data_IF_260859719028
#
_entry.id   IF_260859719028
#
_cell.length_a   1.000
_cell.length_b   1.000
_cell.length_c   1.000
_cell.angle_alpha   90.00
_cell.angle_beta   90.00
_cell.angle_gamma   90.00
#
_symmetry.space_group_name_H-M   'P 1'
#
loop_
_entity.id
_entity.type
_entity.pdbx_description
1 polymer ?
#
# COMPACT_ATOMS: atom_id res chain seq x y z
N UNK A 1 -68.14 33.08 22.44
CA UNK A 1 -68.70 34.91 22.73
C UNK A 1 -67.12 35.38 22.04
N UNK A 2 -66.37 35.72 21.24
CA UNK A 2 -66.03 36.69 20.48
C UNK A 2 -66.28 37.98 21.20
N UNK A 3 -65.49 38.76 21.42
CA UNK A 3 -64.88 39.33 20.14
C UNK A 3 -63.71 40.55 20.56
N UNK A 4 -62.50 41.05 20.20
CA UNK A 4 -62.48 41.40 18.89
C UNK A 4 -60.39 41.88 19.21
N UNK A 5 -60.02 41.49 17.55
CA UNK A 5 -59.79 42.22 16.59
C UNK A 5 -59.03 43.09 16.13
N UNK A 6 -57.66 43.40 15.80
CA UNK A 6 -57.08 44.33 14.90
C UNK A 6 -55.44 43.86 14.90
N UNK A 7 -55.05 43.55 14.12
CA UNK A 7 -54.97 43.75 12.30
C UNK A 7 -54.42 44.91 11.79
N UNK A 8 -53.24 45.05 11.30
CA UNK A 8 -52.99 45.50 9.83
C UNK A 8 -51.47 45.25 9.46
N UNK A 9 -51.12 44.93 8.79
CA UNK A 9 -50.64 45.36 7.50
C UNK A 9 -49.02 45.13 7.32
N UNK A 10 -48.46 44.70 5.97
CA UNK A 10 -48.58 44.55 5.23
C UNK A 10 -47.64 45.40 3.70
N UNK A 11 -46.47 44.69 2.97
CA UNK A 11 -45.74 45.04 1.72
C UNK A 11 -44.71 44.20 1.37
N UNK A 12 -44.95 42.75 0.54
CA UNK A 12 -45.06 43.17 -0.94
C UNK A 12 -44.22 43.90 -1.78
N UNK A 13 -43.05 42.93 -2.43
CA UNK A 13 -42.46 42.70 -3.60
C UNK A 13 -41.71 44.27 -4.22
N UNK A 14 -40.59 44.25 -4.70
CA UNK A 14 -40.04 44.54 -5.95
C UNK A 14 -39.15 43.87 -6.19
N UNK A 15 -38.48 43.31 -7.56
CA UNK A 15 -37.14 42.61 -7.92
C UNK A 15 -36.24 44.14 -8.83
N UNK A 16 -35.55 44.13 -8.22
CA UNK A 16 -34.32 44.56 -9.49
C UNK A 16 -33.07 44.53 -9.31
N UNK A 17 -32.21 44.66 -10.10
CA UNK A 17 -30.68 43.80 -10.25
C UNK A 17 -30.23 45.02 -9.92
N UNK A 18 -29.07 45.10 -8.67
CA UNK A 18 -27.20 44.95 -9.10
C UNK A 18 -26.55 45.18 -7.85
N UNK A 19 -25.21 44.75 -8.08
CA UNK A 19 -23.73 44.60 -8.01
C UNK A 19 -23.78 44.34 -6.09
N UNK A 20 -23.05 42.87 -6.12
CA UNK A 20 -22.09 42.94 -5.15
C UNK A 20 -22.31 42.54 -4.11
N UNK A 21 -22.05 42.07 -3.15
CA UNK A 21 -21.60 41.26 -2.00
C UNK A 21 -21.89 39.90 -1.87
N UNK A 22 -20.60 38.93 -2.02
CA UNK A 22 -20.78 37.68 -1.35
C UNK A 22 -20.04 37.26 -0.27
N UNK A 23 -21.34 36.84 0.79
CA UNK A 23 -21.28 36.60 2.23
C UNK A 23 -20.74 35.27 2.12
N UNK A 24 -19.30 35.21 2.54
CA UNK A 24 -18.77 33.41 2.76
C UNK A 24 -19.91 33.14 3.60
N UNK A 25 -20.76 31.98 2.86
CA UNK A 25 -20.73 30.85 4.00
C UNK A 25 -20.13 29.51 4.30
N UNK A 26 -18.47 30.03 4.50
CA UNK A 26 -17.42 28.84 4.43
C UNK A 26 -17.80 27.93 5.44
N UNK A 27 -18.68 27.66 5.91
CA UNK A 27 -19.51 26.80 7.00
C UNK A 27 -20.29 25.53 6.59
N UNK A 28 -19.26 25.02 5.36
CA UNK A 28 -19.70 23.00 5.30
C UNK A 28 -18.81 22.72 6.24
N UNK A 29 -18.64 21.82 7.25
CA UNK A 29 -18.07 21.16 8.32
C UNK A 29 -17.22 20.24 7.00
N UNK A 30 -16.18 19.69 7.18
CA UNK A 30 -15.33 18.92 6.55
C UNK A 30 -16.34 17.60 7.14
N UNK A 31 -17.88 16.95 6.26
CA UNK A 31 -18.23 16.18 6.21
C UNK A 31 -17.43 15.28 6.12
N UNK A 32 -17.15 14.23 8.09
CA UNK A 32 -16.10 13.45 7.74
C UNK A 32 -14.89 12.85 6.69
N UNK A 33 -13.62 13.45 7.07
CA UNK A 33 -12.46 13.04 6.43
C UNK A 33 -12.96 11.68 5.51
N UNK A 34 -13.10 12.17 4.33
CA UNK A 34 -13.77 11.17 3.12
C UNK A 34 -13.64 9.34 3.70
N UNK A 35 -14.94 9.25 4.17
CA UNK A 35 -14.95 7.86 4.86
C UNK A 35 -13.54 7.01 4.30
N UNK A 36 -12.70 6.16 5.05
CA UNK A 36 -12.16 5.60 4.45
C UNK A 36 -12.20 4.20 4.36
N UNK A 37 -12.95 3.63 5.22
CA UNK A 37 -13.83 2.77 5.05
C UNK A 37 -14.66 2.04 3.70
N UNK A 38 -15.20 3.44 3.31
CA UNK A 38 -16.38 3.81 2.12
C UNK A 38 -15.70 3.38 0.91
N UNK A 39 -14.35 4.14 1.22
CA UNK A 39 -12.96 4.37 -0.18
C UNK A 39 -12.48 3.15 -0.22
N UNK A 40 -11.86 2.18 0.77
CA UNK A 40 -11.53 0.73 0.95
C UNK A 40 -12.29 0.04 0.51
N UNK A 41 -14.08 0.04 0.73
CA UNK A 41 -15.01 -0.87 0.19
C UNK A 41 -15.25 -0.37 -1.30
N UNK A 42 -15.58 0.84 -1.85
CA UNK A 42 -15.19 1.29 -3.41
C UNK A 42 -13.64 0.47 -4.10
N UNK A 43 -12.53 0.21 -3.27
CA UNK A 43 -11.70 0.21 -4.12
C UNK A 43 -11.29 -1.59 -3.90
N UNK A 44 -12.32 -2.13 -3.10
CA UNK A 44 -12.33 -3.97 -3.13
C UNK A 44 -12.77 -4.13 -4.32
N UNK A 45 -13.96 -3.65 -5.37
CA UNK A 45 -14.16 -3.66 -6.97
C UNK A 45 -13.03 -3.40 -7.69
N UNK A 46 -12.37 -2.63 -7.61
CA UNK A 46 -11.32 -2.51 -8.84
C UNK A 46 -10.72 -3.27 -8.59
N UNK A 47 -9.90 -3.87 -6.80
CA UNK A 47 -9.32 -4.76 -6.82
C UNK A 47 -9.31 -6.28 -7.32
N UNK A 48 -10.87 -6.97 -7.07
CA UNK A 48 -11.60 -8.11 -7.28
C UNK A 48 -10.78 -8.20 -8.83
N UNK A 49 -11.44 -7.11 -9.79
CA UNK A 49 -11.43 -7.11 -10.97
C UNK A 49 -9.83 -7.01 -11.66
N UNK A 50 -8.97 -6.69 -11.26
CA UNK A 50 -7.12 -6.72 -11.45
C UNK A 50 -7.14 -8.30 -11.29
N UNK A 51 -7.04 -8.66 -9.97
CA UNK A 51 -7.49 -10.01 -9.64
C UNK A 51 -7.67 -10.94 -10.83
N UNK A 52 -8.80 -11.03 -11.06
CA UNK A 52 -9.20 -11.65 -11.80
C UNK A 52 -8.54 -11.65 -13.28
N UNK A 53 -8.15 -10.15 -13.68
CA UNK A 53 -7.68 -10.18 -14.93
C UNK A 53 -6.26 -10.84 -15.11
N UNK A 54 -5.40 -10.76 -14.00
CA UNK A 54 -3.62 -10.98 -13.48
C UNK A 54 -4.32 -12.84 -13.39
N UNK A 55 -5.10 -13.87 -12.91
CA UNK A 55 -4.93 -14.75 -12.70
C UNK A 55 -5.23 -15.20 -14.40
N UNK A 56 -6.12 -14.48 -15.04
CA UNK A 56 -6.57 -14.69 -16.35
C UNK A 56 -5.10 -14.79 -17.54
N UNK A 57 -4.33 -13.86 -17.31
CA UNK A 57 -3.39 -13.16 -18.22
C UNK A 57 -2.13 -14.36 -17.94
N UNK A 58 -2.26 -14.89 -16.36
CA UNK A 58 -1.40 -15.75 -16.00
C UNK A 58 -1.18 -17.18 -17.00
N UNK A 59 -2.45 -17.34 -16.61
CA UNK A 59 -3.43 -18.65 -17.55
C UNK A 59 -3.25 -18.27 -18.57
N UNK A 60 -2.69 -17.76 -19.47
CA UNK A 60 -2.92 -17.74 -20.72
C UNK A 60 -1.56 -17.98 -21.51
N UNK A 61 -0.27 -17.66 -20.53
CA UNK A 61 0.94 -17.56 -20.64
C UNK A 61 1.66 -19.37 -19.91
N UNK A 62 0.93 -19.33 -18.89
CA UNK A 62 1.32 -20.79 -18.93
C UNK A 62 0.60 -21.97 -19.75
N UNK A 63 -0.62 -21.80 -20.54
CA UNK A 63 -1.24 -22.80 -21.17
C UNK A 63 0.12 -22.51 -22.54
N UNK A 64 0.61 -21.26 -23.15
CA UNK A 64 1.55 -21.20 -23.93
C UNK A 64 2.85 -21.71 -23.53
N UNK A 65 3.02 -21.67 -22.59
CA UNK A 65 4.19 -22.73 -22.28
C UNK A 65 4.30 -24.06 -21.95
N UNK A 66 3.20 -24.86 -21.33
CA UNK A 66 3.02 -25.85 -21.08
C UNK A 66 2.07 -26.45 -22.22
N UNK A 67 2.59 -26.88 -23.16
CA UNK A 67 1.70 -27.23 -25.10
C UNK A 67 2.22 -28.41 -24.55
N UNK A 68 1.76 -29.13 -23.35
CA UNK A 68 1.84 -30.83 -23.31
C UNK A 68 0.71 -31.00 -23.19
N UNK A 69 0.12 -32.41 -23.02
CA UNK A 69 -1.46 -32.98 -23.03
C UNK A 69 -1.89 -33.78 -21.82
N UNK A 70 -2.06 -32.48 -21.14
CA UNK A 70 -3.06 -33.13 -19.79
C UNK A 70 -4.00 -32.48 -19.29
N UNK A 71 -5.57 -32.57 -19.36
CA UNK A 71 -6.77 -32.30 -19.28
C UNK A 71 -7.07 -31.15 -18.39
N UNK A 72 -7.82 -30.54 -19.14
CA UNK A 72 -8.49 -28.96 -19.69
C UNK A 72 -9.11 -28.57 -18.52
N UNK A 73 -9.35 -29.23 -17.45
CA UNK A 73 -10.47 -29.63 -16.34
C UNK A 73 -9.69 -29.71 -15.05
N UNK A 74 -8.35 -30.27 -14.95
CA UNK A 74 -7.95 -29.95 -13.21
C UNK A 74 -7.23 -28.81 -12.70
N UNK A 75 -7.70 -27.39 -12.90
CA UNK A 75 -7.05 -26.55 -12.52
C UNK A 75 -7.69 -25.25 -12.98
N UNK A 76 -9.05 -24.96 -12.41
CA UNK A 76 -9.90 -23.92 -13.19
C UNK A 76 -9.62 -22.30 -12.69
N UNK A 77 -8.63 -22.35 -11.55
CA UNK A 77 -7.97 -20.89 -11.13
C UNK A 77 -6.54 -21.30 -10.79
N UNK A 78 -5.83 -20.52 -11.75
CA UNK A 78 -4.35 -20.58 -11.56
C UNK A 78 -4.54 -19.19 -10.25
N UNK A 79 -4.40 -19.93 -9.39
CA UNK A 79 -4.53 -18.86 -8.44
C UNK A 79 -2.80 -17.68 -8.15
N UNK A 80 -3.25 -16.49 -8.57
CA UNK A 80 -1.81 -16.31 -8.31
C UNK A 80 -1.05 -15.87 -7.20
N UNK A 81 0.02 -16.42 -7.11
CA UNK A 81 0.32 -16.53 -5.51
C UNK A 81 1.57 -15.15 -5.88
N UNK A 82 0.41 -14.02 -4.64
CA UNK A 82 0.98 -12.32 -4.83
C UNK A 82 2.56 -12.38 -4.08
N UNK A 83 2.90 -13.49 -3.76
CA UNK A 83 4.17 -13.33 -2.48
C UNK A 83 4.84 -15.01 -2.48
N UNK A 84 5.99 -14.57 -3.41
CA UNK A 84 6.79 -16.08 -3.13
C UNK A 84 7.74 -15.49 -1.98
N UNK A 85 7.44 -16.05 -0.47
CA UNK A 85 7.79 -15.65 0.62
C UNK A 85 9.25 -17.09 1.07
N UNK A 86 9.01 -17.94 0.10
CA UNK A 86 10.35 -19.03 0.08
C UNK A 86 11.42 -18.34 -0.65
N UNK A 87 10.81 -17.84 -2.03
CA UNK A 87 11.58 -17.27 -3.22
C UNK A 87 12.64 -16.69 -3.11
N UNK A 88 13.31 -16.95 -2.65
CA UNK A 88 15.01 -16.62 -2.68
C UNK A 88 14.75 -15.44 -4.16
N UNK A 89 15.57 -14.06 -3.94
CA UNK A 89 16.16 -13.25 -4.66
C UNK A 89 15.62 -12.15 -5.67
N UNK A 90 13.85 -12.24 -6.13
CA UNK A 90 13.36 -11.02 -6.92
C UNK A 90 13.22 -9.51 -6.14
N UNK A 91 13.60 -8.24 -6.70
CA UNK A 91 13.43 -7.15 -6.20
C UNK A 91 12.94 -6.99 -4.47
N UNK A 92 13.98 -7.40 -3.38
CA UNK A 92 13.83 -7.87 -1.88
C UNK A 92 12.78 -6.46 -1.26
N UNK A 93 13.69 -5.23 -1.27
CA UNK A 93 13.26 -3.78 -0.69
C UNK A 93 12.30 -3.44 -1.57
N UNK A 94 11.62 -4.00 -2.64
CA UNK A 94 10.14 -3.69 -3.30
C UNK A 94 9.18 -3.77 -2.48
N UNK A 95 9.52 -5.55 -1.98
CA UNK A 95 8.42 -6.23 -1.25
C UNK A 95 8.17 -5.48 0.35
N UNK A 96 9.22 -5.20 1.01
CA UNK A 96 9.53 -4.49 2.33
C UNK A 96 8.32 -2.70 2.08
N UNK A 97 9.04 -2.03 0.92
CA UNK A 97 8.14 -1.06 0.99
C UNK A 97 6.93 -1.26 0.61
N UNK A 98 6.34 -2.10 -0.12
CA UNK A 98 4.79 -2.64 -0.52
C UNK A 98 4.12 -2.65 0.96
N UNK A 99 4.65 -3.41 2.10
CA UNK A 99 4.43 -3.61 3.48
C UNK A 99 4.78 -2.40 4.27
N UNK A 100 5.30 -1.50 3.89
CA UNK A 100 5.44 -0.20 4.35
C UNK A 100 4.30 0.67 3.72
N UNK A 101 3.69 0.90 2.80
CA UNK A 101 2.91 1.47 2.24
C UNK A 101 1.33 1.04 2.79
N UNK A 102 0.99 0.04 3.19
CA UNK A 102 -0.13 -0.52 3.84
C UNK A 102 -0.22 -0.69 5.32
N UNK A 103 1.22 -0.32 5.84
CA UNK A 103 1.30 -0.32 7.80
C UNK A 103 0.44 1.06 8.18
N UNK A 104 0.50 1.65 7.39
CA UNK A 104 -0.11 3.10 7.81
C UNK A 104 -1.73 2.74 7.73
N UNK A 105 -2.45 1.98 6.71
CA UNK A 105 -3.64 1.95 6.58
C UNK A 105 -4.56 0.62 7.52
N UNK A 106 -3.38 0.01 7.97
CA UNK A 106 -3.47 -0.91 8.95
C UNK A 106 -3.99 -0.51 10.40
N UNK A 107 -2.63 0.65 10.66
CA UNK A 107 -2.80 1.19 12.22
C UNK A 107 -4.08 1.99 12.06
N UNK A 108 -4.13 3.02 11.35
CA UNK A 108 -5.80 3.24 11.46
C UNK A 108 -6.81 2.61 11.34
N UNK A 109 -6.61 1.42 10.97
CA UNK A 109 -7.96 0.07 11.34
C UNK A 109 -7.93 -0.38 12.53
N UNK A 110 -6.86 0.00 13.15
CA UNK A 110 -6.53 -0.65 14.67
C UNK A 110 -6.92 0.68 15.91
N UNK A 111 -7.15 2.05 14.93
CA UNK A 111 -7.98 2.92 16.07
C UNK A 111 -9.03 2.84 16.44
N UNK A 112 -9.73 3.22 17.75
CA UNK A 112 -10.63 2.53 18.73
C UNK A 112 -12.01 3.87 17.56
N UNK A 113 -11.41 4.82 16.74
CA UNK A 113 -12.68 5.18 15.84
C UNK A 113 -13.05 5.13 14.67
N UNK A 114 -12.45 3.98 14.14
CA UNK A 114 -12.98 2.81 12.96
C UNK A 114 -14.43 2.24 13.48
N UNK A 115 -14.59 2.15 14.72
CA UNK A 115 -15.82 0.93 14.72
C UNK A 115 -16.98 1.43 14.85
N UNK A 116 -17.86 0.94 14.16
CA UNK A 116 -19.25 1.43 14.10
C UNK A 116 -19.78 1.10 15.66
N UNK A 117 -20.40 2.69 16.03
CA UNK A 117 -20.94 2.76 17.22
C UNK A 117 -22.46 1.58 17.30
N UNK A 118 -22.10 0.60 17.70
CA UNK A 118 -23.24 -0.59 17.72
C UNK A 118 -23.24 -2.10 17.81
N UNK A 119 -21.43 -2.19 17.65
CA UNK A 119 -20.89 -3.64 18.00
C UNK A 119 -20.51 -4.01 18.89
N UNK A 120 -21.43 -5.18 19.14
CA UNK A 120 -21.02 -5.83 20.52
C UNK A 120 -19.32 -6.12 20.91
N UNK A 121 -19.06 -6.18 22.19
CA UNK A 121 -17.46 -6.54 22.31
C UNK A 121 -17.12 -7.67 21.82
N UNK A 122 -18.12 -8.80 21.73
CA UNK A 122 -17.47 -10.11 21.48
C UNK A 122 -17.41 -10.11 19.67
N UNK A 123 -18.10 -9.14 18.66
CA UNK A 123 -17.86 -8.86 17.97
C UNK A 123 -16.98 -8.20 17.03
N UNK A 124 -16.16 -7.58 17.82
CA UNK A 124 -15.31 -6.38 17.73
C UNK A 124 -14.29 -7.19 16.68
N UNK A 125 -13.29 -8.29 16.96
CA UNK A 125 -11.85 -9.04 16.83
C UNK A 125 -12.86 -9.35 15.43
N UNK A 126 -13.86 -10.23 15.48
CA UNK A 126 -14.23 -10.59 13.69
C UNK A 126 -14.05 -9.34 12.70
N UNK A 127 -14.96 -8.17 13.11
CA UNK A 127 -15.08 -6.64 12.72
C UNK A 127 -13.49 -6.53 11.97
N UNK A 128 -12.37 -6.32 12.89
CA UNK A 128 -11.11 -5.87 12.69
C UNK A 128 -10.58 -7.27 11.79
N UNK A 129 -10.66 -8.42 11.97
CA UNK A 129 -9.95 -9.09 11.00
C UNK A 129 -11.07 -9.19 9.75
N UNK A 130 -12.06 -8.69 9.45
CA UNK A 130 -12.73 -8.66 8.31
C UNK A 130 -11.90 -7.72 7.30
N UNK A 131 -12.12 -6.20 8.09
CA UNK A 131 -11.32 -5.31 7.81
C UNK A 131 -9.87 -5.46 7.35
N UNK A 132 -9.24 -6.04 8.16
CA UNK A 132 -7.86 -6.39 7.90
C UNK A 132 -7.70 -7.51 6.59
N UNK A 133 -8.63 -8.36 6.17
CA UNK A 133 -8.68 -8.89 5.01
C UNK A 133 -8.81 -8.15 3.85
N UNK A 134 -9.77 -7.51 3.99
CA UNK A 134 -10.47 -6.39 2.99
C UNK A 134 -9.22 -5.41 2.64
N UNK A 135 -8.46 -5.12 3.69
CA UNK A 135 -7.03 -3.97 3.16
C UNK A 135 -6.00 -5.05 2.93
N UNK A 136 -5.90 -6.37 3.09
CA UNK A 136 -5.07 -7.19 2.39
C UNK A 136 -5.31 -7.45 0.78
N UNK A 137 -6.77 -7.43 0.61
CA UNK A 137 -7.18 -7.73 -0.82
C UNK A 137 -7.22 -6.63 -1.49
N UNK A 138 -7.51 -5.54 -1.06
CA UNK A 138 -7.32 -4.09 -1.59
C UNK A 138 -5.76 -3.87 -2.20
N UNK A 139 -4.97 -4.36 -1.32
CA UNK A 139 -3.62 -3.54 -1.68
C UNK A 139 -2.96 -5.35 -2.51
N UNK A 140 -3.39 -6.10 -2.26
CA UNK A 140 -2.96 -7.57 -2.93
C UNK A 140 -2.63 -7.03 -4.64
N UNK A 141 -3.76 -6.97 -5.91
CA UNK A 141 -2.80 -6.09 -6.83
C UNK A 141 -1.70 -5.73 -7.15
N UNK A 142 -0.86 -4.86 -6.09
CA UNK A 142 0.29 -4.26 -6.02
C UNK A 142 1.55 -5.74 -6.00
N UNK A 143 1.28 -6.20 -5.21
CA UNK A 143 2.01 -7.30 -4.90
C UNK A 143 1.69 -8.23 -6.00
N UNK A 144 0.62 -8.67 -6.97
CA UNK A 144 0.55 -9.65 -7.83
C UNK A 144 1.28 -8.51 -9.47
N UNK A 145 1.23 -7.31 -9.41
CA UNK A 145 1.99 -6.71 -10.69
C UNK A 145 3.42 -6.59 -10.37
N UNK A 146 4.10 -6.84 -9.41
CA UNK A 146 5.29 -6.56 -9.33
C UNK A 146 5.88 -7.98 -9.51
N UNK A 147 5.21 -9.37 -8.80
CA UNK A 147 5.49 -10.69 -9.63
C UNK A 147 4.89 -11.30 -10.71
N UNK A 148 4.20 -10.42 -11.55
CA UNK A 148 3.98 -10.60 -13.19
C UNK A 148 4.68 -11.15 -13.97
N UNK A 149 4.88 -11.83 -14.72
CA UNK A 149 6.05 -12.08 -15.62
C UNK A 149 5.48 -11.36 -17.21
N UNK A 150 4.58 -10.39 -16.85
CA UNK A 150 3.95 -10.03 -18.19
C UNK A 150 4.59 -8.51 -18.27
N UNK A 151 5.83 -8.42 -19.65
CA UNK A 151 6.50 -7.65 -19.33
C UNK A 151 5.48 -6.19 -19.75
N UNK A 152 4.57 -5.73 -19.94
CA UNK A 152 3.87 -4.71 -20.23
C UNK A 152 2.73 -4.39 -19.47
N UNK A 153 1.66 -5.50 -19.16
CA UNK A 153 0.50 -5.29 -18.53
C UNK A 153 0.98 -4.61 -16.98
N UNK A 154 1.60 -6.23 -16.82
CA UNK A 154 1.82 -5.98 -15.04
C UNK A 154 2.68 -4.27 -14.42
N UNK A 155 3.57 -3.83 -14.92
CA UNK A 155 3.54 -2.22 -14.77
C UNK A 155 2.87 -1.27 -14.95
N UNK A 156 1.89 -1.68 -16.17
CA UNK A 156 1.56 -0.65 -16.49
C UNK A 156 -0.06 -0.75 -15.36
N UNK A 157 -0.76 -1.57 -15.06
CA UNK A 157 -1.67 -1.74 -13.96
C UNK A 157 -1.38 -1.34 -12.87
N UNK A 158 0.04 -1.91 -12.26
CA UNK A 158 0.63 -1.26 -11.21
C UNK A 158 0.62 0.08 -10.79
N UNK A 159 1.16 0.63 -11.67
CA UNK A 159 1.06 1.65 -11.79
C UNK A 159 0.48 2.89 -11.44
N UNK A 160 -0.42 2.70 -12.54
CA UNK A 160 -1.65 3.31 -12.07
C UNK A 160 -2.77 2.82 -11.61
N UNK A 161 -2.65 1.72 -10.45
CA UNK A 161 -3.58 1.36 -9.21
C UNK A 161 -2.69 2.22 -8.17
N UNK A 162 -1.30 2.24 -8.15
CA UNK A 162 -0.34 2.73 -6.83
C UNK A 162 -0.75 3.96 -7.09
N UNK A 163 -0.48 4.56 -8.17
CA UNK A 163 -0.56 6.23 -8.28
C UNK A 163 -2.13 6.86 -8.11
N UNK A 164 -3.45 6.00 -8.10
CA UNK A 164 -4.97 6.14 -7.76
C UNK A 164 -4.88 6.04 -6.14
N UNK A 165 -4.04 5.10 -5.29
CA UNK A 165 -4.33 5.14 -3.95
C UNK A 165 -2.89 6.26 -3.48
N UNK A 166 -1.93 6.58 -3.61
CA UNK A 166 -1.38 8.04 -3.76
C UNK A 166 -1.66 8.94 -4.32
N UNK A 167 -3.22 9.46 -5.09
CA UNK A 167 -3.45 10.80 -4.99
C UNK A 167 -5.05 10.78 -3.69
N UNK A 168 -5.29 9.90 -3.84
CA UNK A 168 -6.53 9.30 -2.48
C UNK A 168 -5.45 9.93 -1.40
N UNK A 169 -4.50 9.19 -1.30
CA UNK A 169 -3.86 9.70 0.37
C UNK A 169 -3.21 11.06 0.03
N UNK A 170 -3.07 11.88 -0.82
CA UNK A 170 -2.74 13.18 -1.00
C UNK A 170 -4.09 14.27 -1.14
N UNK A 171 -4.59 13.23 -1.39
CA UNK A 171 -5.83 14.54 -1.38
C UNK A 171 -7.01 14.32 -0.12
N UNK A 172 -6.88 13.36 0.70
CA UNK A 172 -6.78 13.41 2.16
C UNK A 172 -6.21 14.16 2.98
N UNK A 173 -5.21 14.73 2.40
CA UNK A 173 -4.11 16.01 2.98
C UNK A 173 -4.58 17.30 2.94
N UNK A 174 -4.69 17.44 1.32
CA UNK A 174 -5.00 18.91 0.63
C UNK A 174 -6.21 19.09 0.93
N UNK A 175 -6.92 18.19 1.16
CA UNK A 175 -9.10 18.83 0.89
C UNK A 175 -9.26 19.09 2.59
N UNK A 176 -8.61 18.59 3.75
CA UNK A 176 -8.93 19.12 5.24
C UNK A 176 -7.47 19.88 5.70
N UNK A 177 -7.14 21.01 5.46
CA UNK A 177 -6.35 21.95 5.68
C UNK A 177 -7.10 22.75 7.17
N UNK A 178 -8.40 22.62 7.74
CA UNK A 178 -8.79 23.11 8.56
C UNK A 178 -8.71 22.97 10.06
N UNK A 179 -7.57 21.98 10.16
CA UNK A 179 -7.07 22.02 11.80
C UNK A 179 -6.34 23.00 12.28
N UNK A 180 -6.10 22.94 13.38
CA UNK A 180 -5.43 24.17 13.96
C UNK A 180 -3.55 23.65 13.68
N UNK A 181 -3.06 25.06 13.47
CA UNK A 181 -1.62 24.49 12.42
C UNK A 181 -0.91 23.57 13.41
N UNK A 182 -0.76 23.28 14.62
CA UNK A 182 -0.16 22.47 15.41
C UNK A 182 -0.44 20.55 14.74
N UNK A 183 -1.72 20.70 14.73
CA UNK A 183 -2.39 19.04 14.30
C UNK A 183 -2.30 18.99 12.60
N UNK A 184 -1.80 19.78 11.54
CA UNK A 184 -1.79 19.65 10.51
C UNK A 184 -0.39 18.80 10.43
N UNK A 185 0.64 19.63 10.59
CA UNK A 185 2.06 18.68 10.85
C UNK A 185 2.26 17.49 11.48
N UNK A 186 1.04 16.99 12.33
CA UNK A 186 0.73 15.81 12.82
C UNK A 186 0.34 14.95 11.98
N UNK A 187 -0.83 15.33 11.68
CA UNK A 187 -1.37 14.35 10.14
C UNK A 187 -0.46 14.25 9.12
N UNK A 188 0.38 14.91 8.41
CA UNK A 188 1.16 14.84 7.70
C UNK A 188 2.53 14.01 8.03
N UNK A 189 3.49 14.25 9.25
CA UNK A 189 4.30 13.31 9.63
C UNK A 189 4.20 12.60 9.64
N UNK A 190 2.92 11.74 9.76
CA UNK A 190 2.46 10.31 10.01
C UNK A 190 2.20 9.45 8.87
N UNK A 191 2.31 9.93 8.22
CA UNK A 191 1.51 9.60 6.35
C UNK A 191 2.92 9.69 5.51
N UNK A 192 3.84 10.47 5.81
CA UNK A 192 5.03 11.13 5.35
C UNK A 192 5.68 9.23 4.67
N UNK A 193 5.85 8.33 6.00
CA UNK A 193 6.58 7.56 5.02
C UNK A 193 5.69 6.40 4.15
N UNK A 194 4.69 6.62 4.38
CA UNK A 194 3.59 5.51 3.86
C UNK A 194 3.47 6.08 2.04
N UNK A 195 3.88 8.03 1.73
CA UNK A 195 3.97 8.73 0.82
C UNK A 195 5.02 7.92 0.06
N UNK A 196 6.46 8.38 1.00
CA UNK A 196 7.66 7.39 0.53
C UNK A 196 7.52 6.48 -0.15
N UNK A 197 6.94 5.38 0.49
CA UNK A 197 6.73 3.82 -0.16
C UNK A 197 6.04 4.04 -1.11
N UNK A 198 4.88 4.64 -1.43
CA UNK A 198 4.08 4.73 -2.88
C UNK A 198 4.76 5.38 -4.03
N UNK A 199 5.75 6.11 -3.50
CA UNK A 199 6.87 6.96 -4.67
C UNK A 199 7.95 6.07 -5.35
N UNK A 200 8.48 5.49 -4.06
CA UNK A 200 9.35 4.58 -4.41
C UNK A 200 8.77 3.19 -5.21
N UNK A 201 7.80 2.85 -4.68
CA UNK A 201 6.72 1.91 -5.82
C UNK A 201 6.13 2.27 -7.18
N UNK A 202 6.30 3.48 -7.54
CA UNK A 202 5.47 4.12 -8.75
C UNK A 202 7.14 4.41 -9.21
N UNK A 203 8.16 4.54 -9.11
CA UNK A 203 9.17 4.59 -9.37
C UNK A 203 9.40 3.28 -9.84
N UNK A 204 9.66 2.22 -9.13
CA UNK A 204 10.09 0.71 -9.65
C UNK A 204 9.49 0.57 -10.37
N UNK A 205 8.20 0.24 -10.69
CA UNK A 205 7.29 0.13 -12.25
C UNK A 205 7.34 0.85 -13.19
N UNK A 206 7.68 1.91 -13.27
CA UNK A 206 8.54 2.71 -14.32
C UNK A 206 10.09 2.40 -14.25
N UNK A 207 10.77 2.07 -13.90
CA UNK A 207 12.21 1.33 -14.39
C UNK A 207 11.56 -0.28 -14.67
N UNK A 208 10.87 -0.68 -13.97
CA UNK A 208 10.97 -2.18 -14.38
C UNK A 208 10.01 -1.80 -16.16
N UNK A 209 9.17 -1.09 -16.46
CA UNK A 209 8.47 -0.87 -17.52
C UNK A 209 9.92 -0.56 -18.64
N UNK A 210 10.54 0.65 -18.24
CA UNK A 210 11.77 0.91 -19.32
C UNK A 210 12.62 -0.13 -19.44
N UNK A 211 13.28 -0.77 -18.62
CA UNK A 211 14.31 -2.15 -18.60
C UNK A 211 13.38 -3.21 -19.36
N UNK A 212 12.04 -3.43 -19.36
CA UNK A 212 11.87 -4.40 -20.34
C UNK A 212 11.58 -4.33 -21.57
N UNK A 213 11.47 -2.74 -21.62
CA UNK A 213 11.54 -2.58 -23.23
C UNK A 213 12.45 -2.15 -23.84
N UNK A 214 13.90 -2.28 -23.24
CA UNK A 214 15.07 -2.01 -23.69
C UNK A 214 15.50 -3.46 -24.63
N UNK A 215 15.73 -3.14 -26.23
CA UNK A 215 16.23 -4.29 -26.45
C UNK A 215 17.52 -4.71 -26.47
N UNK A 216 17.71 -6.15 -25.61
CA UNK A 216 18.50 -7.23 -25.03
C UNK A 216 18.86 -7.20 -23.77
N UNK A 217 18.01 -6.74 -22.74
CA UNK A 217 17.71 -6.77 -21.70
C UNK A 217 16.45 -7.50 -21.33
N UNK A 218 16.48 -9.01 -20.98
CA UNK A 218 15.57 -9.82 -20.77
C UNK A 218 16.03 -9.77 -19.45
N UNK A 219 15.62 -8.87 -18.56
CA UNK A 219 15.77 -8.69 -17.15
C UNK A 219 14.75 -9.89 -15.75
N UNK A 220 14.00 -10.54 -16.60
CA UNK A 220 13.60 -11.56 -15.89
C UNK A 220 14.40 -13.25 -15.97
N UNK A 221 14.90 -13.58 -17.63
CA UNK A 221 15.94 -14.00 -17.49
C UNK A 221 16.97 -14.26 -17.06
N UNK A 222 17.46 -12.76 -16.79
CA UNK A 222 19.15 -12.30 -16.65
C UNK A 222 18.68 -12.88 -14.93
N UNK A 223 18.03 -12.11 -14.06
CA UNK A 223 17.63 -12.18 -12.68
C UNK A 223 17.57 -13.70 -12.39
N UNK A 224 17.21 -14.63 -12.88
CA UNK A 224 17.30 -16.01 -12.36
C UNK A 224 18.71 -17.28 -12.66
N UNK A 225 19.11 -16.80 -14.22
CA UNK A 225 20.50 -16.84 -14.28
C UNK A 225 21.64 -16.46 -13.24
N UNK A 226 21.26 -15.29 -12.69
CA UNK A 226 22.16 -14.51 -11.68
C UNK A 226 21.73 -15.79 -10.30
N UNK A 227 20.34 -15.90 -10.09
CA UNK A 227 20.19 -16.90 -8.80
C UNK A 227 20.68 -18.06 -9.07
N UNK A 228 21.08 -18.48 -10.30
CA UNK A 228 21.90 -20.18 -10.39
C UNK A 228 23.18 -19.98 -10.42
N UNK A 229 23.39 -18.28 -10.55
CA UNK A 229 25.01 -18.11 -10.44
C UNK A 229 25.17 -18.00 -9.59
N UNK A 230 24.26 -17.52 -8.26
CA UNK A 230 24.78 -17.15 -7.03
C UNK A 230 24.59 -18.88 -5.92
N UNK A 231 23.81 -19.97 -6.17
CA UNK A 231 23.18 -20.78 -6.09
C UNK A 231 24.81 -21.39 -6.08
N UNK A 232 25.28 -21.55 -7.52
CA UNK A 232 26.16 -22.46 -8.07
C UNK A 232 27.91 -21.87 -6.87
N UNK A 233 27.63 -20.54 -7.27
CA UNK A 233 29.20 -19.90 -6.31
C UNK A 233 29.13 -20.41 -4.48
N UNK A 234 27.51 -20.57 -4.30
CA UNK A 234 28.04 -20.63 -2.58
C UNK A 234 28.33 -22.57 -2.42
N UNK A 235 27.93 -23.33 -3.63
CA UNK A 235 28.31 -24.67 -3.41
C UNK A 235 30.05 -24.61 -3.56
N UNK A 236 29.97 -23.89 -4.62
CA UNK A 236 31.91 -23.64 -5.13
C UNK A 236 32.70 -23.23 -3.84
N UNK A 237 32.17 -22.20 -2.75
CA UNK A 237 32.77 -22.34 -1.65
C UNK A 237 32.51 -22.85 -0.55
N UNK A 238 31.30 -24.05 -0.39
CA UNK A 238 31.16 -25.10 0.66
C UNK A 238 32.10 -25.80 0.22
N UNK A 239 32.55 -26.44 -1.12
CA UNK A 239 33.38 -27.31 -1.47
C UNK A 239 35.25 -26.41 -1.32
N UNK A 240 35.21 -25.87 -1.27
CA UNK A 240 36.66 -25.02 -1.12
C UNK A 240 37.28 -24.93 0.21
N UNK A 241 38.76 -25.71 0.55
CA UNK A 241 39.26 -25.02 1.55
C UNK A 241 38.72 -23.69 2.09
N UNK A 242 38.30 -23.47 3.52
CA UNK A 242 38.26 -22.18 4.11
C UNK A 242 39.60 -21.79 4.53
N UNK A 243 39.87 -20.61 4.23
CA UNK A 243 41.00 -19.48 3.62
C UNK A 243 40.75 -18.99 4.70
N UNK A 244 41.53 -18.81 6.22
CA UNK A 244 41.37 -18.29 7.55
C UNK A 244 42.13 -16.19 6.99
N UNK A 245 40.74 -15.74 6.88
CA UNK A 245 41.06 -14.03 6.58
C UNK A 245 40.59 -13.86 8.30
N UNK A 246 41.94 -12.40 8.45
CA UNK A 246 41.82 -11.94 9.74
C UNK A 246 40.62 -11.13 9.84
N UNK A 247 39.47 -11.51 10.77
CA UNK A 247 38.28 -10.61 10.87
C UNK A 247 38.43 -9.21 11.49
N UNK A 248 37.63 -8.31 11.44
CA UNK A 248 37.20 -7.01 12.20
C UNK A 248 36.49 -7.32 13.63
N UNK A 249 36.65 -6.47 14.41
CA UNK A 249 36.28 -6.83 15.83
C UNK A 249 34.47 -6.59 15.21
N UNK A 250 34.27 -5.58 14.08
CA UNK A 250 32.43 -5.99 14.01
C UNK A 250 31.93 -7.09 13.40
N UNK A 251 33.01 -7.79 13.14
CA UNK A 251 32.90 -8.90 11.66
C UNK A 251 32.93 -10.40 12.78
N UNK A 252 33.60 -9.88 13.76
CA UNK A 252 33.34 -11.12 15.20
C UNK A 252 32.57 -10.95 15.77
N UNK A 253 32.08 -9.70 16.13
CA UNK A 253 31.18 -9.33 17.10
C UNK A 253 29.45 -9.59 17.12
N UNK A 254 29.08 -8.50 15.99
CA UNK A 254 27.88 -8.27 15.49
C UNK A 254 27.72 -9.18 14.33
N UNK A 255 28.10 -9.30 13.10
CA UNK A 255 27.51 -9.92 11.64
C UNK A 255 28.96 -10.74 11.13
N UNK A 256 29.11 -11.66 10.60
CA UNK A 256 30.10 -12.10 9.47
C UNK A 256 29.30 -12.21 8.52
N UNK A 257 29.95 -11.03 7.75
CA UNK A 257 29.67 -11.10 6.01
C UNK A 257 29.61 -11.91 5.40
N UNK A 258 28.66 -12.41 5.09
CA UNK A 258 28.32 -13.85 3.80
C UNK A 258 28.34 -13.29 2.24
N UNK A 259 28.70 -12.87 1.57
CA UNK A 259 28.30 -12.08 -0.01
C UNK A 259 27.07 -13.42 -0.66
N UNK A 260 27.60 -14.51 -0.26
CA UNK A 260 27.07 -15.72 -0.52
C UNK A 260 25.16 -16.05 0.05
N UNK A 261 24.97 -15.03 1.60
CA UNK A 261 24.39 -15.40 1.96
C UNK A 261 23.19 -14.32 2.00
N UNK A 262 22.16 -14.38 1.45
CA UNK A 262 20.96 -13.32 0.93
C UNK A 262 19.44 -13.69 2.15
N UNK A 263 19.20 -12.71 2.58
CA UNK A 263 18.08 -12.95 3.42
C UNK A 263 16.87 -13.11 2.55
N UNK A 264 15.89 -14.19 3.16
CA UNK A 264 14.26 -14.13 2.40
C UNK A 264 13.99 -13.03 2.90
N UNK A 265 12.68 -12.71 1.99
CA UNK A 265 11.97 -12.29 1.60
C UNK A 265 11.21 -11.34 2.82
N UNK A 266 10.52 -12.74 3.62
CA UNK A 266 9.94 -12.75 4.85
C UNK A 266 10.78 -11.42 5.72
N UNK A 267 12.29 -11.94 6.11
CA UNK A 267 12.74 -11.26 6.96
C UNK A 267 13.14 -9.90 6.59
N UNK A 268 12.88 -9.37 5.29
CA UNK A 268 13.31 -8.12 4.94
C UNK A 268 12.23 -7.43 5.19
N UNK A 269 10.37 -7.95 4.93
CA UNK A 269 8.99 -7.60 5.19
C UNK A 269 8.90 -7.48 6.94
N UNK A 270 9.39 -8.04 7.11
CA UNK A 270 9.10 -7.82 8.63
C UNK A 270 10.29 -6.61 9.53
N UNK A 271 11.73 -6.67 9.29
CA UNK A 271 12.45 -5.72 9.41
C UNK A 271 11.81 -4.17 9.19
N UNK A 272 11.76 -4.36 7.88
CA UNK A 272 11.20 -2.87 7.46
C UNK A 272 9.99 -2.24 8.21
N UNK A 273 8.61 -3.38 8.30
CA UNK A 273 7.25 -3.46 9.40
C UNK A 273 7.85 -2.86 10.56
N UNK A 274 8.77 -3.74 11.49
CA UNK A 274 9.30 -3.38 12.29
C UNK A 274 9.57 -1.60 12.69
N UNK A 275 10.40 -0.92 11.60
CA UNK A 275 11.38 -0.07 11.68
C UNK A 275 10.49 1.03 11.47
N UNK A 276 9.26 1.10 10.70
CA UNK A 276 7.67 1.64 10.53
C UNK A 276 7.15 1.47 12.01
N UNK A 277 7.28 -0.01 12.53
CA UNK A 277 6.20 0.38 13.84
C UNK A 277 7.10 1.23 14.66
N UNK A 278 8.61 1.04 15.03
CA UNK A 278 8.92 2.04 15.48
C UNK A 278 9.36 3.38 15.09
N UNK A 279 9.08 3.76 14.35
CA UNK A 279 8.79 5.10 13.57
C UNK A 279 7.58 5.87 14.33
N UNK A 280 6.60 5.05 14.22
CA UNK A 280 5.36 5.65 15.10
C UNK A 280 4.99 5.74 16.37
N UNK A 281 6.00 4.39 17.65
CA UNK A 281 6.07 4.82 18.66
C UNK A 281 7.03 5.97 18.84
N UNK A 282 7.74 6.36 18.55
CA UNK A 282 8.66 7.11 18.58
C UNK A 282 7.33 8.64 18.30
N UNK A 283 6.97 8.70 17.00
CA UNK A 283 6.12 10.02 16.76
C UNK A 283 5.16 9.66 18.00
N UNK A 284 4.51 8.88 18.41
CA UNK A 284 3.57 8.77 19.74
C UNK A 284 4.65 9.31 20.93
N UNK A 285 5.58 8.88 21.36
CA UNK A 285 5.86 9.33 22.40
C UNK A 285 6.17 10.58 22.56
N UNK A 286 6.69 11.66 21.18
CA UNK A 286 7.40 12.71 21.13
C UNK A 286 6.06 13.79 21.18
N UNK A 287 5.22 13.36 20.95
CA UNK A 287 3.77 13.65 20.44
C UNK A 287 2.87 13.63 22.61
N UNK A 288 3.32 12.76 22.95
CA UNK A 288 2.43 12.62 24.67
C UNK A 288 3.63 13.61 25.63
N UNK A 289 5.12 13.92 24.82
CA UNK A 289 5.97 14.35 25.81
C UNK A 289 5.64 16.32 25.40
N UNK A 290 5.62 16.30 23.85
CA UNK A 290 4.40 17.67 23.87
C UNK A 290 3.00 18.39 24.32
N UNK A 291 2.56 17.55 24.89
CA UNK A 291 1.19 17.71 25.11
C UNK A 291 0.99 17.44 27.07
N UNK A 292 2.39 16.81 27.36
CA UNK A 292 2.22 17.02 28.90
C UNK A 292 3.10 18.62 29.77
N UNK A 293 3.46 19.25 28.56
CA UNK A 293 4.38 20.75 28.86
C UNK A 293 3.81 22.00 28.44
#
# INVERSE_FOLDING_TARGET
>A
MLTQTTQMMGNSSSISEDEESIPRDEQTACVDAIDKSLILHYSLIPSIILILILSFLERQKKRTRINDQSNPLHGLFGFVVPLDLIGAFNNRWTYGFAFGSIANTIIVLFDEGFLPAGVPGWAKGFVILAGALEVGLCYFPIFACLTTANKIVGPIIGFLYTLFWLSVTVADIVICPHETAKRQYEKIISHWPSILCFLFLLYRFVYTFICRNKPGEGGYKDQNLILQAHQAEHVRRLLRKPVEKHKSWFERNIYTWDPCFKFPNRIIGTTVLALFCLYIILEQVIRGFYLTQ
#
